data_IF_278057194854
#
_entry.id   IF_278057194854
#
_cell.length_a   1.000
_cell.length_b   1.000
_cell.length_c   1.000
_cell.angle_alpha   90.00
_cell.angle_beta   90.00
_cell.angle_gamma   90.00
#
_symmetry.space_group_name_H-M   'P 1'
#
loop_
_entity.id
_entity.type
_entity.pdbx_description
1 polymer ?
#
# COMPACT_ATOMS: atom_id res chain seq x y z
N UNK A 1 -11.42 2.40 -18.48
CA UNK A 1 -9.98 2.83 -17.84
C UNK A 1 -10.80 3.63 -17.32
N UNK A 2 -11.62 5.15 -17.50
CA UNK A 2 -12.56 6.06 -16.36
C UNK A 2 -13.35 5.54 -15.36
N UNK A 3 -13.36 3.94 -15.09
CA UNK A 3 -14.35 3.36 -14.23
C UNK A 3 -12.88 3.34 -13.01
N UNK A 4 -11.59 3.19 -13.26
CA UNK A 4 -10.68 3.27 -12.17
C UNK A 4 -9.97 4.77 -11.59
N UNK A 5 -9.95 5.87 -13.03
CA UNK A 5 -10.01 7.31 -12.58
C UNK A 5 -11.23 7.92 -11.74
N UNK A 6 -12.69 7.16 -11.70
CA UNK A 6 -13.87 7.32 -11.38
C UNK A 6 -14.28 7.04 -10.23
N UNK A 7 -13.40 5.86 -9.85
CA UNK A 7 -13.39 5.24 -8.21
C UNK A 7 -12.20 6.49 -7.22
N UNK A 8 -11.21 6.63 -8.28
CA UNK A 8 -9.80 7.24 -7.41
C UNK A 8 -10.96 8.45 -6.93
N UNK A 9 -11.22 9.45 -7.78
CA UNK A 9 -12.23 10.81 -7.93
C UNK A 9 -13.27 10.52 -6.82
N UNK A 10 -14.39 9.33 -6.51
CA UNK A 10 -15.00 9.11 -5.53
C UNK A 10 -13.62 9.08 -4.15
N UNK A 11 -12.76 8.54 -4.17
CA UNK A 11 -11.98 8.38 -2.60
C UNK A 11 -12.28 6.96 -2.52
N UNK A 12 -12.28 5.98 -3.08
CA UNK A 12 -12.36 4.45 -3.25
C UNK A 12 -11.03 4.16 -2.14
N UNK A 13 -11.21 2.80 -1.44
CA UNK A 13 -10.29 2.61 -0.84
C UNK A 13 -9.32 1.74 -1.93
N UNK A 14 -8.16 1.33 -1.70
CA UNK A 14 -6.76 0.50 -1.93
C UNK A 14 -7.64 -0.97 -2.51
N UNK A 15 -8.02 -1.37 -1.69
CA UNK A 15 -9.02 -2.98 -2.03
C UNK A 15 -9.98 -2.72 -3.06
N UNK A 16 -10.96 -1.60 -2.99
CA UNK A 16 -11.77 -1.46 -4.06
C UNK A 16 -11.17 -1.18 -5.37
N UNK A 17 -10.20 -0.76 -5.52
CA UNK A 17 -8.97 -0.10 -6.27
C UNK A 17 -8.71 -1.67 -6.88
N UNK A 18 -8.10 -2.72 -6.08
CA UNK A 18 -7.24 -3.52 -6.44
C UNK A 18 -8.56 -4.90 -6.87
N UNK A 19 -9.72 -4.97 -6.48
CA UNK A 19 -10.69 -5.81 -6.83
C UNK A 19 -11.10 -5.57 -8.71
N UNK A 20 -11.09 -4.17 -8.77
CA UNK A 20 -11.89 -3.17 -10.01
C UNK A 20 -10.50 -3.74 -10.58
N UNK A 21 -9.25 -2.87 -10.89
CA UNK A 21 -8.02 -3.85 -11.67
C UNK A 21 -8.19 -5.11 -11.68
N UNK A 22 -8.28 -5.84 -11.06
CA UNK A 22 -8.40 -7.67 -11.37
C UNK A 22 -9.11 -7.94 -11.67
N UNK A 23 -10.70 -7.48 -11.68
CA UNK A 23 -11.91 -7.44 -12.79
C UNK A 23 -11.20 -7.24 -14.15
N UNK A 24 -10.63 -6.29 -14.50
CA UNK A 24 -10.78 -5.28 -15.68
C UNK A 24 -9.07 -6.41 -16.23
N UNK A 25 -8.60 -7.03 -15.31
CA UNK A 25 -7.35 -8.06 -16.04
C UNK A 25 -7.59 -9.32 -16.53
N UNK A 26 -8.77 -9.93 -15.49
CA UNK A 26 -8.90 -11.29 -15.53
C UNK A 26 -8.21 -12.41 -14.66
N UNK A 27 -7.61 -11.34 -13.54
CA UNK A 27 -6.49 -12.29 -12.63
C UNK A 27 -6.93 -11.84 -11.12
N UNK A 28 -5.29 -12.07 -10.65
CA UNK A 28 -5.16 -11.78 -9.26
C UNK A 28 -4.23 -11.02 -9.09
N UNK A 29 -4.71 -9.74 -8.38
CA UNK A 29 -3.57 -8.54 -8.25
C UNK A 29 -3.10 -8.75 -6.72
N UNK A 30 -2.08 -8.74 -6.88
CA UNK A 30 -1.39 -7.46 -5.47
C UNK A 30 -1.03 -6.30 -5.53
N UNK A 31 -1.35 -5.64 -4.67
CA UNK A 31 -0.04 -4.62 -4.15
C UNK A 31 0.70 -4.79 -3.31
N UNK A 32 1.92 -4.39 -3.21
CA UNK A 32 2.87 -4.92 -2.17
C UNK A 32 3.73 -3.54 -1.57
N UNK A 33 4.11 -3.24 -0.37
CA UNK A 33 5.18 -2.33 0.00
C UNK A 33 6.67 -2.43 -0.52
N UNK A 34 6.95 -1.52 -0.13
CA UNK A 34 8.61 -0.75 -0.54
C UNK A 34 9.69 -2.77 -0.15
N UNK A 35 9.03 -3.71 0.89
CA UNK A 35 9.80 -4.59 1.46
C UNK A 35 8.99 -6.00 0.78
N UNK A 36 8.46 -6.00 -0.06
CA UNK A 36 7.46 -6.40 -0.92
C UNK A 36 6.63 -7.49 0.04
N UNK A 37 5.85 -6.68 1.48
CA UNK A 37 4.86 -7.36 1.80
C UNK A 37 3.23 -6.81 1.41
N UNK A 38 2.49 -8.14 1.16
CA UNK A 38 1.07 -7.60 0.34
C UNK A 38 0.31 -6.39 1.38
N UNK A 39 -0.06 -5.21 1.02
CA UNK A 39 -0.89 -4.82 1.33
C UNK A 39 -2.36 -4.41 1.32
N UNK A 40 -2.36 -4.76 -0.04
CA UNK A 40 -4.34 -4.98 -0.31
C UNK A 40 -3.31 -6.02 -1.39
N UNK A 41 -5.37 -6.53 -1.85
CA UNK A 41 -4.94 -7.92 -3.36
C UNK A 41 -6.80 -7.61 -3.82
N UNK A 42 -6.91 -8.17 -5.19
CA UNK A 42 -8.23 -7.94 -5.49
C UNK A 42 -8.19 -9.91 -6.56
N UNK A 43 -9.00 -10.09 -6.81
CA UNK A 43 -9.15 -11.34 -7.22
C UNK A 43 -10.23 -11.25 -8.35
N UNK A 44 -10.20 -11.70 -9.79
CA UNK A 44 -11.19 -11.45 -10.46
C UNK A 44 -12.15 -12.20 -10.60
N UNK A 45 -13.99 -12.15 -10.56
CA UNK A 45 -14.84 -13.08 -10.50
C UNK A 45 -14.48 -14.49 -11.86
N UNK A 46 -14.47 -15.47 -10.83
CA UNK A 46 -13.99 -16.59 -11.82
C UNK A 46 -13.15 -17.25 -11.63
N UNK A 47 -11.38 -15.69 -11.46
CA UNK A 47 -10.62 -16.91 -11.54
C UNK A 47 -10.24 -18.09 -10.41
N UNK A 48 -9.43 -18.96 -11.06
CA UNK A 48 -9.41 -20.00 -10.62
C UNK A 48 -7.59 -20.55 -10.48
N UNK A 49 -7.07 -19.03 -10.58
CA UNK A 49 -5.58 -19.01 -10.11
C UNK A 49 -4.97 -19.16 -8.78
N UNK A 50 -4.22 -20.04 -8.15
CA UNK A 50 -3.83 -19.64 -6.51
C UNK A 50 -2.69 -19.58 -6.49
N UNK A 51 -1.72 -19.00 -7.42
CA UNK A 51 -0.47 -18.47 -7.32
C UNK A 51 -0.27 -16.89 -6.43
N UNK A 52 -1.07 -16.15 -6.40
CA UNK A 52 -1.05 -14.84 -5.46
C UNK A 52 -1.50 -15.11 -3.80
N UNK A 53 -2.34 -16.51 -3.55
CA UNK A 53 -2.42 -17.39 -2.46
C UNK A 53 -0.96 -17.77 -1.98
N UNK A 54 -0.11 -18.41 -2.80
CA UNK A 54 1.37 -18.49 -2.21
C UNK A 54 2.44 -17.56 -2.43
N UNK A 55 2.09 -16.51 -2.68
CA UNK A 55 2.97 -15.19 -2.65
C UNK A 55 3.97 -15.59 -1.15
N UNK A 56 5.21 -15.27 -1.17
CA UNK A 56 6.03 -15.14 -0.48
C UNK A 56 7.05 -14.66 -0.41
N UNK A 57 6.97 -12.93 0.35
CA UNK A 57 7.85 -11.86 0.09
C UNK A 57 9.51 -11.99 -0.14
N UNK A 58 9.57 -13.36 0.84
CA UNK A 58 11.31 -13.84 0.55
C UNK A 58 11.06 -14.85 0.01
N UNK A 59 10.43 -15.52 -0.87
CA UNK A 59 10.30 -16.89 -1.31
C UNK A 59 11.73 -17.30 -2.43
N UNK A 60 11.48 -18.40 -3.09
CA UNK A 60 12.40 -18.85 -4.07
C UNK A 60 12.00 -18.11 -5.59
N UNK A 61 11.23 -17.53 -5.69
CA UNK A 61 10.64 -16.80 -6.68
C UNK A 61 11.33 -14.58 -6.37
N UNK A 62 11.33 -14.93 -5.21
CA UNK A 62 12.16 -13.59 -5.00
C UNK A 62 12.89 -12.66 -6.01
N UNK A 63 13.98 -13.51 -5.94
CA UNK A 63 14.92 -13.05 -6.78
C UNK A 63 14.58 -12.60 -8.72
N UNK A 64 13.51 -13.53 -9.13
CA UNK A 64 12.88 -13.41 -10.22
C UNK A 64 11.90 -12.07 -10.42
N UNK A 65 11.50 -11.77 -9.29
CA UNK A 65 10.41 -10.68 -9.20
C UNK A 65 11.07 -9.47 -8.96
N UNK A 66 12.72 -9.32 -8.11
CA UNK A 66 13.32 -8.18 -8.12
C UNK A 66 14.34 -7.69 -9.01
N UNK A 67 14.41 -9.09 -10.50
CA UNK A 67 14.65 -9.04 -11.43
C UNK A 67 13.82 -8.00 -12.47
N UNK A 68 12.99 -8.24 -12.36
CA UNK A 68 11.28 -8.22 -13.25
C UNK A 68 10.80 -6.48 -12.88
N UNK A 69 11.28 -6.07 -11.63
CA UNK A 69 10.67 -4.60 -10.52
C UNK A 69 11.99 -3.88 -11.63
N UNK A 70 13.36 -4.43 -11.29
CA UNK A 70 14.52 -3.36 -11.63
C UNK A 70 14.09 -3.18 -13.67
N UNK A 71 14.23 -4.39 -14.53
CA UNK A 71 13.64 -4.07 -15.54
C UNK A 71 12.67 -3.05 -16.24
N UNK A 72 11.50 -3.40 -15.18
CA UNK A 72 9.98 -2.47 -15.24
C UNK A 72 10.42 -0.77 -15.18
N UNK A 73 11.51 -1.02 -14.22
CA UNK A 73 11.45 0.64 -13.72
C UNK A 73 12.90 1.49 -14.73
N UNK A 74 13.24 0.25 -15.40
CA UNK A 74 14.14 0.73 -16.79
C UNK A 74 13.14 1.11 -17.51
N UNK A 75 12.68 0.39 -18.20
CA UNK A 75 11.82 0.33 -19.22
C UNK A 75 10.93 1.29 -19.22
N UNK A 76 10.34 1.74 -17.83
CA UNK A 76 9.17 2.45 -17.66
C UNK A 76 7.41 1.55 -18.12
N UNK A 77 8.01 0.29 -18.54
CA UNK A 77 7.10 -0.96 -19.05
C UNK A 77 6.91 -2.05 -17.76
N UNK A 78 5.62 -2.96 -18.03
CA UNK A 78 5.81 -3.89 -17.08
C UNK A 78 6.26 -5.21 -17.14
N UNK A 79 6.98 -6.00 -16.48
CA UNK A 79 7.76 -6.93 -16.53
C UNK A 79 7.28 -8.36 -16.32
N UNK A 80 7.46 -9.42 -17.24
CA UNK A 80 6.96 -10.63 -16.76
C UNK A 80 8.24 -11.00 -15.94
N UNK A 81 7.93 -11.76 -14.50
CA UNK A 81 8.89 -12.06 -14.02
C UNK A 81 9.22 -13.42 -13.80
N UNK A 82 8.10 -14.54 -13.58
CA UNK A 82 7.92 -15.98 -13.98
C UNK A 82 6.96 -16.10 -14.69
N UNK A 83 6.93 -17.67 -14.67
CA UNK A 83 5.46 -18.40 -15.37
C UNK A 83 5.72 -19.61 -14.26
N UNK A 84 4.69 -20.43 -13.47
CA UNK A 84 4.70 -21.27 -12.95
C UNK A 84 2.92 -21.79 -12.44
N UNK A 85 2.63 -23.33 -13.24
CA UNK A 85 1.42 -23.53 -12.30
C UNK A 85 0.56 -22.77 -13.24
N UNK A 86 0.64 -22.76 -14.63
CA UNK A 86 0.00 -22.13 -15.64
C UNK A 86 -0.46 -20.63 -15.55
N UNK A 87 0.18 -19.77 -14.22
CA UNK A 87 0.01 -18.59 -14.08
C UNK A 87 1.14 -17.90 -14.61
N UNK A 88 1.19 -16.86 -15.28
CA UNK A 88 2.00 -15.75 -15.56
C UNK A 88 2.22 -14.95 -14.55
N UNK A 89 3.58 -14.73 -13.85
CA UNK A 89 3.60 -13.27 -13.08
C UNK A 89 4.05 -12.27 -13.58
N UNK A 90 3.21 -11.12 -13.77
CA UNK A 90 3.74 -9.33 -14.24
C UNK A 90 3.73 -8.94 -12.96
N UNK A 91 4.97 -8.07 -13.03
CA UNK A 91 4.94 -6.82 -12.05
C UNK A 91 5.05 -5.51 -12.88
N UNK A 92 5.01 -4.78 -11.69
CA UNK A 92 5.11 -3.17 -12.47
C UNK A 92 5.78 -2.22 -11.03
N UNK A 93 6.53 -1.38 -11.33
CA UNK A 93 6.99 -0.66 -9.97
C UNK A 93 6.10 0.26 -9.50
N UNK A 94 5.25 0.59 -8.28
CA UNK A 94 4.48 1.48 -8.25
C UNK A 94 5.35 2.57 -7.31
N UNK A 95 5.79 3.96 -8.19
CA UNK A 95 6.50 5.40 -8.01
C UNK A 95 5.83 6.29 -7.96
N UNK A 96 6.22 6.82 -6.61
CA UNK A 96 5.52 7.93 -5.95
C UNK A 96 6.72 9.42 -6.40
N UNK A 97 7.13 10.46 -7.24
CA UNK A 97 8.19 11.07 -7.46
C UNK A 97 9.09 10.44 -7.44
N UNK A 98 9.94 10.54 -7.07
CA UNK A 98 11.36 9.79 -7.35
C UNK A 98 11.70 8.60 -6.93
N UNK A 99 10.84 8.03 -5.43
CA UNK A 99 10.84 6.62 -4.53
C UNK A 99 10.12 5.78 -5.03
N UNK A 100 10.59 4.67 -5.08
CA UNK A 100 9.58 3.52 -5.14
C UNK A 100 8.86 3.17 -4.09
N UNK A 101 7.49 3.69 -3.94
CA UNK A 101 6.39 3.27 -2.80
C UNK A 101 6.23 1.87 -2.77
N UNK A 102 6.10 0.90 -4.08
CA UNK A 102 6.25 -0.53 -3.54
C UNK A 102 6.26 -0.76 -5.08
N UNK A 103 5.16 -1.94 -5.35
CA UNK A 103 4.90 -2.87 -6.84
C UNK A 103 3.49 -3.14 -6.50
N UNK A 104 3.28 -3.48 -7.83
CA UNK A 104 1.86 -4.47 -7.69
C UNK A 104 2.35 -5.34 -8.68
N UNK A 105 1.62 -6.64 -8.58
CA UNK A 105 2.06 -8.35 -9.45
C UNK A 105 0.42 -8.63 -9.76
N UNK A 106 0.37 -9.02 -11.18
CA UNK A 106 -0.43 -9.70 -11.45
C UNK A 106 -0.18 -11.17 -12.06
N UNK A 107 -0.87 -12.11 -11.39
CA UNK A 107 -1.40 -13.12 -11.80
C UNK A 107 -2.40 -13.37 -12.86
N UNK A 108 -2.09 -13.92 -14.01
CA UNK A 108 -2.76 -14.18 -15.44
C UNK A 108 -2.87 -15.55 -15.84
N UNK A 109 -3.97 -15.80 -16.60
CA UNK A 109 -3.48 -17.25 -17.06
C UNK A 109 -3.21 -17.26 -18.65
N UNK A 110 -3.87 -15.89 -19.31
CA UNK A 110 -3.42 -15.72 -20.30
C UNK A 110 -2.88 -14.84 -20.67
N UNK A 111 -1.92 -14.77 -21.90
CA UNK A 111 -1.00 -13.78 -22.15
C UNK A 111 -2.41 -12.39 -22.20
N UNK A 112 -1.47 -11.33 -21.76
CA UNK A 112 -2.34 -9.97 -21.82
C UNK A 112 -1.80 -9.48 -23.11
N UNK A 113 -3.34 -8.64 -23.93
CA UNK A 113 -3.48 -8.10 -24.85
C UNK A 113 -2.88 -6.90 -24.31
N UNK A 114 -2.44 -6.04 -25.88
CA UNK A 114 -1.47 -4.93 -25.62
C UNK A 114 -2.76 -4.09 -24.75
N UNK A 115 -3.35 -3.86 -24.54
CA UNK A 115 -4.72 -2.75 -23.97
C UNK A 115 -4.64 -3.03 -22.40
N UNK A 116 -4.14 -4.53 -22.49
CA UNK A 116 -5.23 -4.66 -20.94
C UNK A 116 -3.12 -4.43 -19.86
N UNK A 117 -2.36 -4.84 -20.62
CA UNK A 117 -0.66 -4.66 -20.36
C UNK A 117 -0.51 -3.28 -20.02
N UNK A 118 -1.33 -2.01 -20.85
CA UNK A 118 -1.42 -0.82 -20.40
C UNK A 118 -2.40 -0.47 -19.42
N UNK A 119 -3.61 -1.29 -19.49
CA UNK A 119 -3.88 -1.06 -18.29
C UNK A 119 -3.57 -1.20 -16.72
N UNK A 120 -2.41 -1.90 -17.08
CA UNK A 120 -2.00 -2.49 -15.76
C UNK A 120 -0.89 -1.60 -15.40
N UNK A 121 -0.13 -1.27 -16.45
CA UNK A 121 0.44 -0.29 -16.41
C UNK A 121 0.55 1.15 -15.05
N UNK A 122 -0.72 1.77 -16.04
CA UNK A 122 -1.70 2.83 -15.68
C UNK A 122 -1.81 2.70 -14.62
N UNK A 123 -2.60 1.15 -13.76
CA UNK A 123 -2.61 1.28 -12.84
C UNK A 123 -1.78 1.08 -11.41
N UNK A 124 -0.64 0.92 -12.06
CA UNK A 124 0.60 1.26 -10.61
C UNK A 124 0.67 2.93 -10.69
N UNK A 125 0.41 4.12 -11.51
CA UNK A 125 -0.10 5.31 -11.25
C UNK A 125 -0.96 5.68 -10.28
N UNK A 126 -2.22 5.10 -10.35
CA UNK A 126 -3.49 5.32 -9.67
C UNK A 126 -3.12 4.83 -8.42
N UNK A 127 -2.50 3.93 -8.11
CA UNK A 127 -2.52 3.07 -7.04
C UNK A 127 -1.61 3.99 -6.38
N UNK A 128 -0.22 4.36 -6.91
CA UNK A 128 0.37 5.19 -6.45
C UNK A 128 0.18 6.52 -5.97
N UNK A 129 -1.07 7.24 -6.47
CA UNK A 129 -1.84 8.68 -6.12
C UNK A 129 -2.43 7.98 -4.92
N UNK A 130 -3.17 7.01 -4.56
CA UNK A 130 -3.54 6.73 -3.11
C UNK A 130 -2.42 6.15 -2.09
N UNK A 131 -1.42 5.89 -2.58
CA UNK A 131 -0.32 5.14 -1.25
C UNK A 131 0.17 6.90 -0.93
N UNK A 132 0.77 7.20 -2.08
CA UNK A 132 0.87 8.74 -1.39
C UNK A 132 0.24 9.58 -0.73
N UNK A 133 -1.38 9.65 -0.78
CA UNK A 133 -2.56 9.75 -0.06
C UNK A 133 -2.38 9.36 1.47
N UNK A 134 -2.18 8.16 1.20
CA UNK A 134 -2.35 7.69 2.50
C UNK A 134 -1.08 7.99 3.50
N UNK A 135 -0.31 7.74 2.91
CA UNK A 135 0.99 8.24 3.79
C UNK A 135 1.18 9.85 4.10
N UNK A 136 0.43 10.16 3.20
CA UNK A 136 0.30 12.13 3.87
C UNK A 136 -0.75 11.97 4.61
N UNK A 137 -1.59 11.21 4.59
CA UNK A 137 -2.75 11.45 5.53
C UNK A 137 -2.28 10.61 7.24
N UNK A 138 -1.24 9.37 6.83
CA UNK A 138 -0.88 9.37 8.64
C UNK A 138 0.27 9.71 8.46
N UNK A 139 1.48 10.78 7.88
CA UNK A 139 2.36 11.42 8.84
C UNK A 139 1.73 12.90 9.31
N UNK A 140 0.03 13.38 8.55
CA UNK A 140 -0.01 14.11 9.32
C UNK A 140 -1.27 13.79 10.70
N UNK A 141 -1.55 12.23 10.58
CA UNK A 141 -2.26 12.02 12.16
C UNK A 141 -0.98 11.95 13.20
N UNK A 142 0.10 11.23 12.26
CA UNK A 142 1.17 11.05 13.56
C UNK A 142 1.69 12.32 14.01
N UNK A 143 1.86 13.75 13.24
CA UNK A 143 2.13 14.90 13.64
C UNK A 143 1.54 15.21 14.82
N UNK A 144 -0.02 15.47 14.36
CA UNK A 144 -0.85 15.96 15.44
C UNK A 144 -0.97 15.05 16.77
N UNK A 145 -0.94 13.52 16.48
CA UNK A 145 -0.72 13.13 17.92
C UNK A 145 0.35 13.04 18.68
N UNK A 146 1.69 13.58 17.85
CA UNK A 146 2.99 13.81 18.93
C UNK A 146 2.76 15.14 19.73
N UNK A 147 2.06 15.74 18.70
CA UNK A 147 1.61 17.26 18.72
C UNK A 147 0.76 16.88 20.28
N UNK A 148 -0.51 16.92 19.99
CA UNK A 148 -1.51 16.19 21.58
C UNK A 148 -0.51 15.66 22.62
N UNK A 149 0.02 14.80 22.67
CA UNK A 149 0.94 13.99 23.82
C UNK A 149 1.95 14.86 24.28
N UNK A 150 2.77 16.07 23.33
CA UNK A 150 3.73 16.74 23.78
C UNK A 150 2.92 17.70 24.93
N UNK A 151 1.58 18.10 24.20
CA UNK A 151 0.90 19.07 24.97
C UNK A 151 0.12 18.29 26.84
N UNK A 152 -0.63 17.25 26.71
CA UNK A 152 -0.84 16.46 27.58
C UNK A 152 0.50 16.44 28.64
N UNK A 153 1.72 16.36 28.27
CA UNK A 153 2.89 15.80 29.00
C UNK A 153 3.23 17.06 29.74
N UNK A 154 3.31 18.54 28.78
CA UNK A 154 3.41 20.01 29.40
C UNK A 154 2.05 20.61 30.03
N UNK A 155 2.47 20.99 31.55
CA UNK A 155 1.43 21.42 32.39
C UNK A 155 1.05 22.88 32.01
N UNK A 156 0.95 23.13 30.86
CA UNK A 156 0.06 24.65 30.63
C UNK A 156 -0.90 24.40 30.52
N UNK A 157 -1.45 25.15 31.95
CA UNK A 157 -2.79 24.46 32.30
C UNK A 157 -4.55 25.88 31.54
N UNK A 158 -3.92 26.54 30.42
CA UNK A 158 -4.70 27.39 30.07
C UNK A 158 -5.37 26.60 28.49
N UNK A 159 -5.27 25.79 28.27
CA UNK A 159 -5.85 25.07 27.33
C UNK A 159 -6.60 23.44 27.04
N UNK A 160 -7.19 22.87 28.50
CA UNK A 160 -7.86 21.96 28.62
C UNK A 160 -9.08 21.60 28.11
N UNK A 161 -9.58 22.57 27.38
CA UNK A 161 -10.98 22.69 26.42
C UNK A 161 -10.17 22.15 25.21
N UNK A 162 -9.62 22.88 24.46
CA UNK A 162 -8.84 22.49 23.24
C UNK A 162 -7.95 20.93 23.03
N UNK A 163 -7.45 21.05 24.19
CA UNK A 163 -6.73 19.51 24.43
C UNK A 163 -7.87 18.36 24.19
N UNK A 164 -8.96 18.31 25.28
CA UNK A 164 -9.98 17.54 25.31
C UNK A 164 -10.39 17.55 24.03
N UNK A 165 -11.19 18.60 23.09
CA UNK A 165 -11.30 18.38 21.59
C UNK A 165 -10.54 17.85 20.36
N UNK A 166 -9.06 17.61 20.87
CA UNK A 166 -7.81 17.29 20.40
C UNK A 166 -8.06 15.86 20.07
N UNK A 167 -8.03 15.77 21.88
CA UNK A 167 -8.01 14.16 22.27
C UNK A 167 -9.09 13.32 21.34
N UNK A 168 -10.41 13.90 21.65
CA UNK A 168 -11.87 13.20 21.05
C UNK A 168 -11.50 13.22 19.38
N UNK A 169 -10.64 14.24 18.75
CA UNK A 169 -10.51 14.04 17.23
C UNK A 169 -9.33 11.95 16.60
N UNK A 170 -8.74 12.00 18.11
CA UNK A 170 -8.18 10.94 18.12
C UNK A 170 -8.69 9.44 18.25
N UNK A 171 -9.22 9.91 19.04
CA UNK A 171 -10.26 8.78 19.48
C UNK A 171 -10.29 8.34 21.25
N UNK A 172 -9.64 9.30 21.79
CA UNK A 172 -9.45 9.63 23.19
C UNK A 172 -9.98 10.38 23.58
N UNK A 173 -10.67 9.50 24.81
CA UNK A 173 -11.40 10.06 25.80
C UNK A 173 -10.71 10.14 27.08
N UNK A 174 -10.49 11.93 27.65
CA UNK A 174 -9.78 12.20 28.49
C UNK A 174 -10.13 12.47 29.71
N UNK A 175 -11.12 12.14 30.12
CA UNK A 175 -12.50 11.72 30.66
C UNK A 175 -12.09 10.68 32.15
N UNK A 176 -11.53 9.70 31.34
CA UNK A 176 -11.08 8.35 31.79
C UNK A 176 -9.67 8.01 32.10
N UNK A 177 -9.27 7.31 33.02
CA UNK A 177 -8.21 6.96 33.50
C UNK A 177 -7.16 6.36 32.08
N UNK A 178 -5.75 6.89 32.02
CA UNK A 178 -5.69 6.16 30.82
C UNK A 178 -4.03 6.07 31.29
N UNK A 179 -3.20 5.31 30.83
CA UNK A 179 -1.49 5.07 30.89
C UNK A 179 -1.03 5.20 29.53
N UNK A 180 0.25 5.66 30.14
CA UNK A 180 1.02 6.07 29.13
C UNK A 180 2.16 5.47 28.83
N UNK A 181 2.27 4.57 27.72
CA UNK A 181 3.74 3.70 27.56
C UNK A 181 4.77 4.14 26.91
N UNK A 182 6.16 4.60 27.08
CA UNK A 182 6.77 4.67 25.95
C UNK A 182 7.62 3.40 25.82
N UNK A 183 8.06 3.19 24.83
CA UNK A 183 9.13 2.01 23.71
C UNK A 183 9.79 2.77 22.90
N UNK A 184 10.84 2.24 23.61
CA UNK A 184 12.64 3.06 22.46
C UNK A 184 12.38 1.33 21.83
N UNK A 185 12.51 1.46 20.13
CA UNK A 185 12.99 0.39 19.76
C UNK A 185 14.81 0.90 19.09
N UNK A 186 15.18 -0.35 19.52
CA UNK A 186 16.99 0.21 19.42
C UNK A 186 17.20 -1.09 17.78
N UNK A 187 17.97 -0.47 16.83
CA UNK A 187 18.46 -1.53 15.71
C UNK A 187 18.00 -1.33 14.67
N UNK A 188 18.76 -1.77 13.18
CA UNK A 188 18.53 -1.16 12.12
C UNK A 188 17.85 -0.84 11.45
N UNK A 189 16.36 -2.02 12.13
CA UNK A 189 15.03 -1.31 11.44
C UNK A 189 14.49 -1.03 12.28
N UNK A 190 14.92 -0.24 13.90
CA UNK A 190 14.03 0.69 14.17
C UNK A 190 12.92 1.50 13.66
N UNK A 191 13.40 2.22 12.53
CA UNK A 191 12.50 3.61 11.66
C UNK A 191 11.51 2.75 11.14
N UNK A 192 11.77 1.45 10.56
CA UNK A 192 10.75 0.54 10.09
C UNK A 192 9.38 0.10 10.89
N UNK A 193 9.84 0.13 11.89
CA UNK A 193 9.10 -0.53 12.89
C UNK A 193 7.96 0.44 13.63
N UNK A 194 8.40 1.82 13.53
CA UNK A 194 7.77 2.68 14.62
C UNK A 194 6.77 3.12 13.56
N UNK A 195 6.78 2.69 12.53
CA UNK A 195 5.88 3.37 10.88
C UNK A 195 4.79 2.34 10.64
N UNK A 196 4.85 1.05 11.69
CA UNK A 196 3.72 0.38 11.68
C UNK A 196 3.18 0.16 13.02
N UNK A 197 3.83 0.99 14.09
CA UNK A 197 2.72 0.78 14.95
C UNK A 197 2.21 2.22 15.16
#
# INVERSE_FOLDING_TARGET
HEEITLLLARGASLATLCQAVAGLLGGSLLVLDEVHQIISQGVADGYGGTAAQRYQPHGERSADLARALRQARLTGRSAQAYEADGEICRVMPVIGGDDALGAIVLFHQTPLEEVAERTFERSSSVIGIVLLSQERQAASNHRGMSALMRALVSPRQDELAVLRNRAEQFGLDLAQPRSLMMIELHGPSAGFVSRRL
#
